data_IF_987864325390
#
_entry.id   IF_987864325390
#
_cell.length_a   1.000
_cell.length_b   1.000
_cell.length_c   1.000
_cell.angle_alpha   90.00
_cell.angle_beta   90.00
_cell.angle_gamma   90.00
#
_symmetry.space_group_name_H-M   'P 1'
#
loop_
_entity.id
_entity.type
_entity.pdbx_description
1 polymer ?
#
# COMPACT_ATOMS: atom_id res chain seq x y z
N UNK A 1 -34.39 14.48 -13.93
CA UNK A 1 -32.80 14.05 -14.21
C UNK A 1 -32.17 13.71 -13.20
N UNK A 2 -31.21 12.36 -13.39
CA UNK A 2 -30.39 11.82 -12.34
C UNK A 2 -29.25 12.63 -11.50
N UNK A 3 -29.88 12.85 -10.47
CA UNK A 3 -28.20 13.62 -9.74
C UNK A 3 -26.81 12.82 -9.18
N UNK A 4 -26.10 13.49 -9.58
CA UNK A 4 -24.47 12.82 -9.62
C UNK A 4 -23.90 13.60 -8.96
N UNK A 5 -23.28 12.84 -7.66
CA UNK A 5 -22.19 13.65 -7.19
C UNK A 5 -20.83 13.30 -7.96
N UNK A 6 -19.89 14.50 -8.52
CA UNK A 6 -18.60 13.84 -8.99
C UNK A 6 -17.47 14.09 -7.32
N UNK A 7 -17.00 13.16 -7.22
CA UNK A 7 -15.86 13.38 -6.38
C UNK A 7 -14.68 13.07 -6.77
N UNK A 8 -13.99 13.91 -6.73
CA UNK A 8 -12.48 14.00 -7.57
C UNK A 8 -11.39 14.04 -6.30
N UNK A 9 -10.18 13.58 -6.52
CA UNK A 9 -9.03 13.07 -5.44
C UNK A 9 -7.67 12.31 -6.13
N UNK A 10 -6.98 12.15 -5.73
CA UNK A 10 -5.62 11.89 -5.58
C UNK A 10 -6.17 9.93 -5.75
N UNK A 11 -6.67 10.04 -4.15
CA UNK A 11 -6.66 8.75 -3.78
C UNK A 11 -6.01 7.58 -3.80
N UNK A 12 -4.51 7.93 -3.15
CA UNK A 12 -3.56 7.10 -3.19
C UNK A 12 -2.82 6.74 -1.80
N UNK A 13 -3.67 5.57 -1.01
CA UNK A 13 -4.83 5.09 -1.15
C UNK A 13 -6.18 5.93 -0.72
N UNK A 14 -7.29 5.52 -1.11
CA UNK A 14 -8.51 5.66 -0.85
C UNK A 14 -8.75 5.28 0.61
N UNK A 15 -9.70 6.10 1.54
CA UNK A 15 -9.75 5.39 3.05
C UNK A 15 -10.77 5.69 3.78
N UNK A 16 -11.23 5.28 4.60
CA UNK A 16 -12.56 5.62 5.26
C UNK A 16 -12.77 7.21 4.93
N UNK A 17 -12.14 7.81 5.53
CA UNK A 17 -12.14 9.51 5.94
C UNK A 17 -12.79 9.61 4.38
N UNK A 18 -12.47 9.49 2.46
CA UNK A 18 -13.11 9.65 1.81
C UNK A 18 -14.76 8.83 1.50
N UNK A 19 -14.50 7.82 2.14
CA UNK A 19 -15.53 6.58 1.88
C UNK A 19 -16.97 7.30 3.26
N UNK A 20 -16.55 8.10 4.38
CA UNK A 20 -17.45 8.84 4.67
C UNK A 20 -17.63 10.20 4.23
N UNK A 21 -17.15 10.73 3.39
CA UNK A 21 -17.66 11.98 2.93
C UNK A 21 -18.40 11.74 1.94
N UNK A 22 -17.88 10.55 0.91
CA UNK A 22 -19.26 10.48 -0.07
C UNK A 22 -20.37 9.15 0.23
N UNK A 23 -19.91 8.96 1.90
CA UNK A 23 -21.33 8.43 1.89
C UNK A 23 -22.30 9.57 2.32
N UNK A 24 -21.69 10.59 3.19
CA UNK A 24 -22.79 11.88 3.73
C UNK A 24 -23.16 12.90 3.09
N UNK A 25 -22.45 12.49 1.67
CA UNK A 25 -22.57 14.14 0.67
C UNK A 25 -23.83 13.34 -0.09
N UNK A 26 -23.63 12.07 -0.63
CA UNK A 26 -25.20 10.81 -1.22
C UNK A 26 -26.39 10.84 -0.47
N UNK A 27 -26.06 11.29 1.03
CA UNK A 27 -27.21 10.95 1.49
C UNK A 27 -27.66 12.57 1.34
N UNK A 28 -27.05 13.51 2.31
CA UNK A 28 -27.77 14.85 3.06
C UNK A 28 -28.00 15.97 1.13
N UNK A 29 -27.53 15.18 -0.05
CA UNK A 29 -28.15 16.02 -1.37
C UNK A 29 -28.71 15.15 -2.10
N UNK A 30 -29.70 13.95 -1.50
CA UNK A 30 -30.76 13.07 -1.85
C UNK A 30 -30.18 12.88 -3.53
N UNK A 31 -28.82 12.17 -3.40
CA UNK A 31 -28.41 12.30 -5.14
C UNK A 31 -28.59 10.88 -5.16
N UNK A 32 -28.86 10.61 -6.53
CA UNK A 32 -28.88 9.34 -7.11
C UNK A 32 -27.55 8.58 -7.23
N UNK A 33 -26.65 8.62 -7.65
CA UNK A 33 -25.26 8.50 -7.24
C UNK A 33 -23.93 9.16 -7.19
N UNK A 34 -22.91 8.57 -6.63
CA UNK A 34 -21.57 9.53 -6.68
C UNK A 34 -20.10 8.52 -7.87
N UNK A 35 -19.85 9.17 -8.10
CA UNK A 35 -18.57 8.98 -8.81
C UNK A 35 -17.47 9.83 -8.46
N UNK A 36 -16.74 8.76 -8.12
CA UNK A 36 -15.43 8.65 -8.07
C UNK A 36 -14.33 9.22 -9.28
N UNK A 37 -13.85 10.38 -9.12
CA UNK A 37 -13.17 10.76 -10.32
C UNK A 37 -10.57 11.03 -9.87
N UNK A 38 -10.69 9.82 -10.47
CA UNK A 38 -9.42 9.36 -9.74
C UNK A 38 -8.69 10.72 -10.82
N UNK A 39 -7.41 11.24 -10.21
CA UNK A 39 -6.75 12.24 -10.43
C UNK A 39 -5.79 11.36 -11.59
N UNK A 40 -5.48 11.61 -12.61
CA UNK A 40 -4.84 10.99 -13.66
C UNK A 40 -2.98 11.76 -13.06
N UNK A 41 -2.86 12.59 -12.95
CA UNK A 41 -1.87 12.94 -12.46
C UNK A 41 -2.35 14.39 -11.21
N UNK A 42 -1.38 13.79 -10.02
CA UNK A 42 -0.93 14.91 -9.32
C UNK A 42 -0.20 15.90 -9.82
N UNK A 43 0.03 17.01 -10.25
CA UNK A 43 0.70 18.04 -10.92
C UNK A 43 2.10 18.52 -10.15
N UNK A 44 1.62 18.20 -8.74
CA UNK A 44 2.46 18.84 -7.08
C UNK A 44 3.52 17.46 -6.78
N UNK A 45 3.10 16.02 -7.37
CA UNK A 45 3.60 14.98 -6.16
C UNK A 45 4.63 13.97 -7.16
N UNK A 46 6.19 14.11 -7.04
CA UNK A 46 6.87 13.09 -7.21
C UNK A 46 6.31 12.10 -6.44
N UNK A 47 6.28 10.77 -6.80
CA UNK A 47 6.21 9.62 -6.09
C UNK A 47 4.70 8.88 -5.76
N UNK A 48 3.52 9.16 -6.95
CA UNK A 48 2.35 8.55 -6.31
C UNK A 48 2.15 7.26 -6.94
N UNK A 49 1.34 6.51 -6.89
CA UNK A 49 1.17 5.54 -7.11
C UNK A 49 0.85 5.50 -8.45
N UNK A 50 1.22 4.70 -9.73
CA UNK A 50 0.75 4.28 -10.40
C UNK A 50 -1.26 4.33 -11.01
N UNK A 51 -1.35 5.12 -11.57
CA UNK A 51 -2.95 5.19 -12.03
C UNK A 51 -4.05 4.33 -11.90
N UNK A 52 -3.52 3.16 -12.27
CA UNK A 52 -4.34 1.50 -12.56
C UNK A 52 -4.39 1.15 -11.32
N UNK A 53 -3.17 1.19 -10.20
CA UNK A 53 -3.34 0.97 -8.63
C UNK A 53 -4.09 1.91 -8.43
N UNK A 54 -4.30 3.34 -8.07
CA UNK A 54 -5.09 3.97 -7.68
C UNK A 54 -6.65 3.55 -7.96
N UNK A 55 -6.70 3.61 -8.63
CA UNK A 55 -8.36 3.28 -9.54
C UNK A 55 -9.11 2.32 -9.09
N UNK A 56 -8.13 0.91 -8.98
CA UNK A 56 -8.27 -0.08 -8.51
C UNK A 56 -9.01 0.03 -7.08
N UNK A 57 -7.81 0.48 -6.66
CA UNK A 57 -8.38 0.48 -5.09
C UNK A 57 -9.35 1.36 -4.70
N UNK A 58 -9.67 2.23 -5.51
CA UNK A 58 -10.96 2.73 -5.00
C UNK A 58 -12.02 2.05 -5.56
N UNK A 59 -12.24 0.91 -6.99
CA UNK A 59 -12.57 0.15 -7.03
C UNK A 59 -13.23 -1.31 -6.19
N UNK A 60 -12.02 -1.18 -5.33
CA UNK A 60 -12.55 -2.54 -4.27
C UNK A 60 -12.82 -1.66 -2.64
N UNK A 61 -12.69 -0.72 -2.88
CA UNK A 61 -13.45 0.56 -1.78
C UNK A 61 -15.06 0.37 -1.72
N UNK A 62 -15.08 0.59 -2.87
CA UNK A 62 -16.55 1.12 -2.93
C UNK A 62 -17.42 -0.48 -3.35
N UNK A 63 -16.95 -1.64 -3.91
CA UNK A 63 -17.68 -2.38 -4.18
C UNK A 63 -18.98 -3.06 -3.76
N UNK A 64 -19.16 -2.72 -2.25
CA UNK A 64 -20.20 -2.90 -1.58
C UNK A 64 -21.25 -2.21 -1.83
N UNK A 65 -21.28 -0.91 -2.22
CA UNK A 65 -21.94 0.03 -2.32
C UNK A 65 -22.37 0.51 -3.98
N UNK A 66 -23.46 0.12 -4.04
CA UNK A 66 -24.36 0.03 -5.54
C UNK A 66 -24.21 1.33 -6.17
N UNK A 67 -24.62 2.46 -4.98
CA UNK A 67 -24.74 3.68 -5.86
C UNK A 67 -23.31 4.80 -6.01
N UNK A 68 -22.64 3.52 -5.64
CA UNK A 68 -20.94 4.62 -6.09
C UNK A 68 -20.79 3.97 -7.28
N UNK A 69 -19.77 4.60 -8.14
CA UNK A 69 -18.85 4.04 -9.39
C UNK A 69 -17.53 4.74 -9.43
N UNK A 70 -16.72 4.30 -9.84
CA UNK A 70 -15.07 4.45 -10.20
C UNK A 70 -15.43 5.25 -11.61
N UNK A 71 -14.71 6.37 -12.20
CA UNK A 71 -15.25 6.63 -13.54
C UNK A 71 -13.55 6.82 -14.40
N UNK A 72 -13.04 6.06 -15.18
CA UNK A 72 -11.97 5.91 -15.81
C UNK A 72 -12.07 6.67 -16.91
N UNK A 73 -12.14 7.99 -16.78
CA UNK A 73 -11.84 9.20 -17.68
C UNK A 73 -10.90 9.88 -17.92
N UNK A 74 -10.06 10.44 -16.72
CA UNK A 74 -9.07 10.88 -16.79
C UNK A 74 -7.82 10.50 -17.39
N UNK A 75 -7.26 8.86 -16.99
CA UNK A 75 -6.83 8.28 -18.03
C UNK A 75 -6.69 8.53 -19.43
N UNK A 76 -7.73 8.79 -20.21
CA UNK A 76 -7.92 9.45 -21.44
C UNK A 76 -7.80 10.52 -21.90
N UNK A 77 -7.37 11.70 -21.02
CA UNK A 77 -7.23 13.22 -21.25
C UNK A 77 -5.81 13.25 -21.01
N UNK A 78 -5.50 14.63 -21.89
CA UNK A 78 -4.15 14.96 -21.98
C UNK A 78 -4.07 15.20 -20.52
N UNK A 79 -2.54 15.15 -20.14
CA UNK A 79 -2.27 15.62 -18.82
C UNK A 79 -1.37 16.93 -19.19
N UNK A 80 -1.81 17.64 -18.09
CA UNK A 80 -2.51 17.53 -17.04
C UNK A 80 -4.04 17.53 -17.18
N UNK A 81 -4.56 16.83 -16.51
CA UNK A 81 -6.02 16.46 -16.73
C UNK A 81 -6.78 17.88 -16.03
N UNK A 82 -7.48 18.48 -16.47
CA UNK A 82 -8.29 19.38 -15.12
C UNK A 82 -10.00 19.04 -15.26
N UNK A 83 -10.60 19.34 -14.11
CA UNK A 83 -11.62 19.20 -13.81
C UNK A 83 -12.69 19.79 -14.80
N UNK A 84 -12.40 20.96 -15.22
CA UNK A 84 -13.12 21.29 -16.40
C UNK A 84 -13.42 20.58 -17.60
N UNK A 85 -12.32 19.35 -17.96
CA UNK A 85 -12.16 19.28 -19.01
C UNK A 85 -12.91 17.77 -18.74
N UNK A 86 -13.46 17.57 -17.41
CA UNK A 86 -13.51 16.41 -17.27
C UNK A 86 -15.26 16.47 -16.63
N UNK A 87 -15.72 17.80 -16.34
CA UNK A 87 -16.49 18.07 -16.42
C UNK A 87 -18.07 18.48 -17.78
N UNK A 88 -16.66 18.74 -18.91
CA UNK A 88 -17.45 18.91 -19.98
C UNK A 88 -17.57 17.88 -20.94
N UNK A 89 -17.02 16.75 -20.84
CA UNK A 89 -17.11 15.54 -21.62
C UNK A 89 -18.14 14.55 -20.57
N UNK A 90 -18.19 14.64 -19.08
CA UNK A 90 -19.31 14.21 -18.35
C UNK A 90 -20.69 14.64 -19.06
N UNK A 91 -21.10 15.78 -18.64
CA UNK A 91 -21.89 16.64 -19.50
C UNK A 91 -22.65 16.37 -20.84
N UNK A 92 -21.55 16.20 -21.77
CA UNK A 92 -21.78 16.01 -23.18
C UNK A 92 -22.26 14.46 -23.20
N UNK A 93 -21.59 13.67 -22.43
CA UNK A 93 -22.17 12.08 -22.23
C UNK A 93 -23.42 11.66 -21.90
N UNK A 94 -23.95 12.57 -20.81
CA UNK A 94 -24.85 12.18 -19.78
C UNK A 94 -25.99 13.28 -19.49
N UNK A 95 -26.53 13.56 -20.67
CA UNK A 95 -27.62 14.77 -20.64
C UNK A 95 -28.71 14.72 -20.37
N UNK A 96 -28.95 13.40 -19.62
CA UNK A 96 -29.76 13.05 -18.65
C UNK A 96 -29.53 13.14 -16.97
N UNK A 97 -28.57 13.71 -16.92
CA UNK A 97 -27.68 13.88 -15.81
C UNK A 97 -27.52 15.12 -15.10
N UNK A 98 -28.00 15.37 -14.31
CA UNK A 98 -27.28 16.83 -13.23
C UNK A 98 -26.33 16.64 -12.02
N UNK A 99 -25.02 17.22 -12.66
CA UNK A 99 -24.30 17.01 -11.65
C UNK A 99 -23.91 18.34 -10.63
N UNK A 100 -23.00 17.25 -9.46
CA UNK A 100 -22.39 18.46 -8.84
C UNK A 100 -21.11 17.73 -8.24
N UNK A 101 -20.39 19.00 -7.73
CA UNK A 101 -18.92 18.73 -7.68
C UNK A 101 -18.18 18.64 -6.15
N UNK A 102 -18.33 17.17 -5.57
CA UNK A 102 -18.11 17.07 -3.76
C UNK A 102 -15.96 17.99 -3.88
N UNK A 103 -16.17 18.95 -2.78
CA UNK A 103 -14.49 18.86 -2.05
C UNK A 103 -14.78 19.20 -0.99
N UNK A 104 -13.53 19.19 0.03
CA UNK A 104 -13.41 19.05 0.96
C UNK A 104 -13.40 20.82 1.42
N UNK A 105 -13.51 21.30 2.38
CA UNK A 105 -13.26 22.76 2.71
C UNK A 105 -12.08 23.26 3.12
N UNK A 106 -11.03 22.35 2.91
CA UNK A 106 -9.73 22.97 2.66
C UNK A 106 -9.06 23.15 1.16
N UNK A 107 -10.04 23.14 0.03
CA UNK A 107 -9.97 23.42 -1.07
C UNK A 107 -10.51 24.85 -1.35
N UNK A 108 -11.18 25.24 -0.45
CA UNK A 108 -12.29 26.51 -0.89
C UNK A 108 -11.88 27.51 -0.91
N UNK A 109 -10.44 27.72 -0.09
CA UNK A 109 -9.42 28.95 -0.32
C UNK A 109 -8.58 29.25 -1.29
N UNK A 110 -8.93 27.89 -2.27
CA UNK A 110 -8.06 28.02 -3.60
C UNK A 110 -8.61 27.37 -4.75
N UNK A 111 -10.03 26.92 -4.70
CA UNK A 111 -11.22 26.87 -5.59
C UNK A 111 -11.19 28.04 -6.79
N UNK A 112 -10.98 29.27 -6.75
CA UNK A 112 -10.77 30.13 -7.69
C UNK A 112 -9.42 30.29 -8.40
N UNK A 113 -8.66 29.53 -8.14
CA UNK A 113 -7.23 28.96 -8.66
C UNK A 113 -7.52 27.97 -9.72
N UNK A 114 -8.78 27.15 -9.21
CA UNK A 114 -9.06 26.26 -11.16
C UNK A 114 -8.84 26.56 -12.09
N UNK A 115 -8.39 25.60 -13.29
CA UNK A 115 -7.97 26.19 -14.73
C UNK A 115 -9.78 26.52 -15.03
N UNK A 116 -10.14 27.62 -15.92
CA UNK A 116 -11.43 27.64 -16.01
C UNK A 116 -12.45 28.17 -15.21
N UNK A 117 -12.03 28.16 -13.74
CA UNK A 117 -12.52 28.50 -12.51
C UNK A 117 -14.03 29.10 -12.95
N UNK A 118 -14.51 30.06 -13.36
CA UNK A 118 -15.40 31.03 -14.00
C UNK A 118 -16.30 30.04 -15.09
N UNK A 119 -16.06 29.63 -15.59
CA UNK A 119 -16.92 28.53 -16.12
C UNK A 119 -17.05 27.24 -15.55
N UNK A 120 -16.30 26.69 -15.14
CA UNK A 120 -16.20 25.51 -14.51
C UNK A 120 -18.20 25.87 -13.63
N UNK A 121 -17.71 26.90 -12.74
CA UNK A 121 -18.55 27.24 -11.49
C UNK A 121 -20.46 27.25 -12.65
N UNK A 122 -19.80 27.82 -13.43
CA UNK A 122 -21.46 27.94 -14.46
C UNK A 122 -22.16 26.76 -14.71
N UNK A 123 -21.34 26.26 -14.91
CA UNK A 123 -21.28 24.23 -15.60
C UNK A 123 -21.62 23.38 -14.73
N UNK A 124 -21.39 23.54 -13.22
CA UNK A 124 -21.09 22.54 -12.33
C UNK A 124 -21.59 23.41 -10.73
N UNK A 125 -22.47 22.80 -9.88
CA UNK A 125 -22.77 23.68 -8.89
C UNK A 125 -21.52 22.13 -8.07
N UNK A 126 -20.96 23.81 -7.23
CA UNK A 126 -20.17 22.84 -6.11
C UNK A 126 -20.61 22.68 -5.10
N UNK A 127 -20.46 21.37 -3.72
CA UNK A 127 -20.95 21.28 -2.64
C UNK A 127 -19.74 21.23 -1.70
N UNK A 128 -19.68 21.60 -0.73
CA UNK A 128 -18.56 21.47 0.54
C UNK A 128 -18.70 20.72 1.43
N UNK A 129 -17.75 20.17 2.16
CA UNK A 129 -18.01 18.86 3.14
C UNK A 129 -17.17 19.76 3.62
N UNK A 130 -17.90 19.97 4.95
CA UNK A 130 -17.22 20.81 6.05
C UNK A 130 -16.45 20.27 7.20
N UNK A 131 -15.20 20.27 7.39
CA UNK A 131 -14.40 19.88 8.25
C UNK A 131 -13.99 20.38 9.55
N UNK A 132 -14.37 21.98 9.57
CA UNK A 132 -14.62 22.44 10.66
C UNK A 132 -15.82 23.29 10.55
N UNK A 133 -16.60 23.46 11.66
CA UNK A 133 -17.79 24.02 12.03
C UNK A 133 -18.02 25.49 11.71
N UNK A 134 -16.96 26.11 11.37
CA UNK A 134 -17.21 27.64 11.25
C UNK A 134 -16.60 27.48 9.57
N UNK A 135 -17.56 27.44 8.52
CA UNK A 135 -16.98 27.84 7.09
C UNK A 135 -18.33 28.44 6.37
N UNK A 136 -17.82 29.48 5.88
CA UNK A 136 -18.35 30.74 5.16
C UNK A 136 -18.46 29.77 3.72
N UNK A 137 -19.47 29.89 3.07
CA UNK A 137 -19.07 29.02 1.61
C UNK A 137 -20.67 29.83 1.02
N UNK A 138 -20.69 30.30 -0.09
CA UNK A 138 -21.58 30.56 -1.52
C UNK A 138 -22.51 28.93 -1.58
N UNK A 139 -21.54 28.21 -1.39
CA UNK A 139 -21.75 26.71 -2.16
C UNK A 139 -22.99 25.96 -0.91
N UNK A 140 -23.77 25.29 -0.97
CA UNK A 140 -23.99 23.99 -0.33
C UNK A 140 -22.85 23.14 0.66
N UNK A 141 -23.22 23.42 1.82
CA UNK A 141 -22.37 22.47 2.36
C UNK A 141 -23.01 21.11 3.08
N UNK A 142 -22.30 20.37 2.80
CA UNK A 142 -21.84 19.06 3.52
C UNK A 142 -21.79 18.68 4.92
N UNK A 143 -22.57 18.55 6.09
CA UNK A 143 -21.67 17.85 7.45
C UNK A 143 -21.54 16.26 7.52
N UNK A 144 -20.74 16.16 8.28
CA UNK A 144 -20.16 14.96 8.84
C UNK A 144 -18.70 14.46 9.88
N UNK A 145 -18.75 13.35 10.33
CA UNK A 145 -17.45 13.69 10.89
C UNK A 145 -16.18 13.19 10.06
N UNK A 146 -15.15 13.82 10.50
CA UNK A 146 -13.84 14.08 9.99
C UNK A 146 -13.21 13.01 10.60
N UNK A 147 -12.66 12.54 9.94
CA UNK A 147 -11.55 11.50 10.75
C UNK A 147 -10.63 11.85 10.15
N UNK A 148 -9.45 11.88 11.50
CA UNK A 148 -8.21 12.25 11.69
C UNK A 148 -7.39 10.97 10.55
N UNK A 149 -7.51 11.32 9.15
CA UNK A 149 -7.20 9.96 8.70
C UNK A 149 -6.25 10.56 7.30
N UNK A 150 -4.78 10.02 7.22
CA UNK A 150 -4.50 10.60 5.71
C UNK A 150 -4.38 9.64 4.90
N UNK A 151 -3.72 9.14 3.67
CA UNK A 151 -3.48 8.78 2.63
C UNK A 151 -2.22 8.56 3.03
N UNK A 152 -1.31 9.72 3.31
CA UNK A 152 0.31 9.86 3.66
C UNK A 152 0.54 8.59 4.92
N UNK A 153 -0.34 8.72 6.14
CA UNK A 153 -0.19 8.10 7.17
C UNK A 153 -0.36 6.43 7.12
N UNK A 154 -1.51 6.17 5.76
CA UNK A 154 -1.44 4.83 5.10
C UNK A 154 -0.33 4.59 4.63
N UNK A 155 0.66 5.22 3.67
CA UNK A 155 1.95 4.94 2.81
C UNK A 155 2.77 4.52 3.83
N UNK A 156 2.83 5.54 4.93
CA UNK A 156 3.97 5.32 6.28
C UNK A 156 3.56 4.48 6.93
N UNK A 157 2.61 3.41 6.78
CA UNK A 157 1.60 1.90 7.56
C UNK A 157 1.52 2.69 8.95
N UNK A 158 1.58 3.64 9.06
CA UNK A 158 1.40 4.46 10.82
C UNK A 158 -0.07 3.89 11.12
N UNK A 159 -1.17 3.82 9.97
CA UNK A 159 -2.45 3.36 10.40
C UNK A 159 -3.05 2.47 9.43
N UNK A 160 -3.87 1.48 8.93
CA UNK A 160 -4.56 1.08 8.02
C UNK A 160 -5.97 1.30 7.69
N UNK A 161 -6.31 2.33 8.35
CA UNK A 161 -7.83 2.56 8.35
C UNK A 161 -8.02 2.99 6.88
N UNK A 162 -8.31 1.67 5.89
CA UNK A 162 -9.05 1.42 4.73
C UNK A 162 -9.40 0.38 4.98
N UNK A 163 -10.36 -0.29 4.17
CA UNK A 163 -10.56 -1.96 3.64
C UNK A 163 -9.62 -2.83 3.52
N UNK A 164 -9.83 -4.07 4.10
CA UNK A 164 -9.18 -4.85 4.17
C UNK A 164 -8.86 -5.96 2.44
N UNK A 165 -9.71 -5.33 1.57
CA UNK A 165 -9.39 -5.87 0.11
C UNK A 165 -8.40 -4.56 -0.19
N UNK A 166 -8.83 -3.22 -0.18
CA UNK A 166 -7.83 -2.55 -0.26
C UNK A 166 -6.30 -2.81 0.24
N UNK A 167 -6.19 -2.70 1.52
CA UNK A 167 -4.44 -3.41 2.21
C UNK A 167 -4.11 -4.59 1.40
N UNK A 168 -4.84 -5.42 1.11
CA UNK A 168 -4.23 -6.96 0.94
C UNK A 168 -3.92 -6.67 -0.95
N UNK A 169 -4.26 -5.74 -1.02
CA UNK A 169 -4.41 -5.10 -2.40
C UNK A 169 -2.75 -4.62 -2.89
N UNK A 170 -2.71 -3.27 -2.04
CA UNK A 170 -1.34 -2.55 -1.80
C UNK A 170 -0.08 -3.17 -1.70
N UNK A 171 -0.59 -4.60 -0.60
CA UNK A 171 0.91 -5.14 -0.06
C UNK A 171 1.09 -6.42 -1.45
N UNK A 172 0.08 -7.20 -1.84
CA UNK A 172 0.06 -8.12 -2.69
C UNK A 172 0.53 -7.50 -3.84
N UNK A 173 0.59 -6.31 -4.17
CA UNK A 173 1.29 -5.69 -5.48
C UNK A 173 2.66 -4.66 -4.99
N UNK A 174 3.34 -4.85 -4.14
CA UNK A 174 4.29 -3.71 -2.98
C UNK A 174 3.82 -2.25 -3.36
N UNK A 175 2.54 -2.14 -3.46
CA UNK A 175 2.38 -0.64 -3.30
C UNK A 175 3.01 0.02 -1.71
N UNK A 176 3.58 1.01 -1.70
CA UNK A 176 4.07 1.78 -0.77
C UNK A 176 5.30 0.92 0.51
N UNK A 177 5.54 -0.30 0.14
CA UNK A 177 6.11 -1.10 1.09
C UNK A 177 7.66 -0.86 1.33
N UNK A 178 8.12 0.46 0.21
CA UNK A 178 9.27 1.22 0.52
C UNK A 178 9.22 2.39 1.77
N UNK A 179 7.97 2.98 1.57
CA UNK A 179 7.38 4.23 2.39
C UNK A 179 7.48 3.44 3.54
N UNK A 180 6.45 2.34 4.13
CA UNK A 180 6.46 1.75 5.38
C UNK A 180 7.81 1.03 5.88
N UNK A 181 8.56 0.42 5.28
CA UNK A 181 10.12 0.29 5.76
C UNK A 181 10.81 1.45 6.06
N UNK A 182 11.21 2.36 5.22
CA UNK A 182 11.54 3.59 5.61
C UNK A 182 11.25 3.96 6.96
N UNK A 183 10.11 4.30 7.42
CA UNK A 183 9.66 4.46 8.22
C UNK A 183 9.59 3.80 9.19
N UNK A 184 9.63 2.22 9.01
CA UNK A 184 9.49 1.79 10.19
C UNK A 184 11.00 1.16 10.76
N UNK A 185 11.96 1.08 9.97
CA UNK A 185 13.41 0.41 9.92
C UNK A 185 14.34 1.50 9.74
N UNK A 186 16.06 1.67 10.64
CA UNK A 186 16.96 2.53 9.85
C UNK A 186 17.13 2.06 8.60
N UNK A 187 17.70 3.63 8.08
CA UNK A 187 18.37 3.04 6.67
C UNK A 187 19.53 2.00 6.39
N UNK A 188 20.10 1.76 7.59
CA UNK A 188 20.90 0.30 7.49
C UNK A 188 20.24 -0.65 7.12
N UNK A 189 18.95 -0.67 8.09
CA UNK A 189 18.28 -1.95 7.99
C UNK A 189 17.66 -2.13 6.30
N UNK A 190 17.12 -1.09 6.05
CA UNK A 190 16.22 -0.57 5.06
C UNK A 190 16.76 -0.86 3.56
N UNK A 191 18.64 -0.88 3.90
CA UNK A 191 19.45 -0.75 2.55
C UNK A 191 19.78 -2.41 2.44
N UNK A 192 19.79 -2.77 3.73
CA UNK A 192 19.79 -4.28 4.19
C UNK A 192 18.79 -5.00 3.27
N UNK A 193 17.46 -5.04 3.43
CA UNK A 193 16.68 -5.20 2.91
C UNK A 193 16.24 -4.89 1.29
N UNK A 194 16.59 -3.80 0.74
CA UNK A 194 17.31 -3.69 -0.84
C UNK A 194 17.87 -4.86 -1.58
N UNK A 195 19.54 -4.88 -0.50
CA UNK A 195 20.11 -5.66 -1.03
C UNK A 195 19.86 -7.60 -0.86
N UNK A 196 19.01 -8.11 -0.29
CA UNK A 196 18.44 -9.03 -0.46
C UNK A 196 17.68 -9.17 -1.25
N UNK A 197 16.69 -8.18 -1.34
CA UNK A 197 15.73 -8.15 -2.71
C UNK A 197 16.21 -8.36 -3.88
N UNK A 198 17.40 -7.07 -4.39
CA UNK A 198 17.87 -8.00 -5.48
C UNK A 198 18.94 -9.01 -5.77
N UNK A 199 19.29 -9.74 -4.92
CA UNK A 199 19.84 -11.28 -4.99
C UNK A 199 18.65 -12.42 -5.04
N UNK A 200 17.79 -11.71 -4.37
CA UNK A 200 16.26 -12.61 -4.20
C UNK A 200 15.59 -12.60 -5.56
N UNK A 201 15.94 -11.59 -6.15
CA UNK A 201 15.09 -11.22 -7.89
C UNK A 201 16.10 -12.04 -8.59
N UNK A 202 17.40 -12.27 -8.71
CA UNK A 202 18.15 -12.52 -9.27
C UNK A 202 17.98 -14.31 -9.67
N UNK A 203 17.82 -14.87 -8.24
CA UNK A 203 17.33 -16.39 -8.02
C UNK A 203 15.69 -16.52 -8.14
N UNK A 204 15.11 -15.56 -7.84
CA UNK A 204 13.52 -15.87 -8.59
C UNK A 204 13.11 -16.32 -10.15
N UNK A 205 14.32 -15.00 -10.60
CA UNK A 205 14.48 -15.13 -12.58
C UNK A 205 14.96 -16.63 -13.26
N UNK A 206 15.83 -17.04 -12.28
CA UNK A 206 16.62 -18.30 -12.56
C UNK A 206 15.65 -19.44 -12.56
N UNK A 207 15.31 -19.62 -11.23
CA UNK A 207 14.38 -20.35 -10.59
C UNK A 207 12.42 -20.78 -11.22
N UNK A 208 12.11 -19.55 -11.98
CA UNK A 208 11.55 -19.32 -12.33
C UNK A 208 9.76 -19.36 -11.29
N UNK A 209 10.21 -18.47 -10.29
CA UNK A 209 9.72 -18.09 -9.46
C UNK A 209 8.94 -16.21 -9.04
N UNK A 210 7.50 -16.50 -8.62
CA UNK A 210 6.98 -15.38 -9.00
C UNK A 210 7.42 -14.04 -7.76
N UNK A 211 8.32 -13.31 -9.17
CA UNK A 211 8.93 -12.15 -8.72
C UNK A 211 8.31 -11.46 -7.42
N UNK A 212 6.67 -10.83 -7.63
CA UNK A 212 6.06 -10.62 -6.71
C UNK A 212 6.00 -10.80 -5.30
N UNK A 213 5.29 -12.34 -5.45
CA UNK A 213 5.48 -13.21 -3.90
C UNK A 213 6.79 -13.21 -3.16
N UNK A 214 8.28 -13.13 -4.25
CA UNK A 214 9.56 -13.05 -4.01
C UNK A 214 9.99 -11.38 -2.88
N UNK A 215 9.66 -10.67 -3.90
CA UNK A 215 9.40 -9.18 -3.76
C UNK A 215 8.98 -8.72 -2.11
N UNK A 216 7.43 -9.59 -2.04
CA UNK A 216 6.92 -9.30 -0.67
C UNK A 216 7.03 -10.15 0.43
N UNK A 217 8.19 -11.16 -0.23
CA UNK A 217 8.21 -12.09 1.06
C UNK A 217 10.08 -10.92 1.53
N UNK A 218 10.62 -10.56 0.69
CA UNK A 218 11.59 -9.93 1.62
C UNK A 218 11.77 -8.55 1.68
N UNK A 219 10.73 -7.41 1.04
CA UNK A 219 10.55 -6.74 1.12
C UNK A 219 10.08 -6.51 2.97
N UNK A 220 9.29 -7.69 3.52
CA UNK A 220 8.26 -7.98 4.64
C UNK A 220 9.50 -8.83 6.03
N UNK A 221 10.29 -9.40 5.50
CA UNK A 221 11.05 -10.57 6.09
C UNK A 221 11.98 -9.75 7.41
N UNK A 222 12.07 -8.56 7.35
CA UNK A 222 12.93 -7.87 8.66
C UNK A 222 11.91 -6.72 9.02
N UNK A 223 11.08 -6.82 8.90
CA UNK A 223 10.33 -5.42 9.52
C UNK A 223 9.87 -4.67 10.63
N UNK A 224 9.95 -6.12 11.52
CA UNK A 224 10.09 -6.13 13.00
C UNK A 224 11.20 -6.50 13.69
N UNK A 225 12.73 -5.94 12.94
CA UNK A 225 13.96 -6.22 13.33
C UNK A 225 14.06 -5.74 14.63
N UNK A 226 14.24 -4.52 14.54
CA UNK A 226 14.11 -3.44 15.46
C UNK A 226 12.88 -2.84 16.60
N UNK A 227 11.98 -3.46 16.53
CA UNK A 227 11.03 -3.52 17.27
C UNK A 227 11.30 -3.98 18.88
N UNK A 228 11.05 -3.75 19.90
CA UNK A 228 11.38 -3.71 21.24
C UNK A 228 11.30 -5.43 21.86
N UNK A 229 12.00 -5.92 22.35
CA UNK A 229 12.04 -7.16 23.07
C UNK A 229 10.78 -7.18 23.57
N UNK A 230 10.15 -6.72 23.86
CA UNK A 230 8.59 -6.65 25.09
C UNK A 230 7.36 -6.77 23.56
N UNK A 231 7.99 -6.29 22.74
CA UNK A 231 6.95 -6.10 21.59
C UNK A 231 6.68 -6.79 20.83
N UNK A 232 7.98 -7.78 20.89
CA UNK A 232 8.39 -9.18 20.06
C UNK A 232 7.52 -9.95 20.58
N UNK A 233 7.69 -10.02 22.45
CA UNK A 233 7.52 -11.17 23.26
C UNK A 233 5.96 -10.80 23.46
N UNK A 234 5.06 -9.55 22.99
CA UNK A 234 3.96 -9.66 22.85
C UNK A 234 3.07 -10.36 22.22
N UNK A 235 4.16 -9.85 20.65
CA UNK A 235 3.45 -10.71 19.46
C UNK A 235 3.65 -11.69 19.44
N UNK A 236 4.69 -12.61 20.26
CA UNK A 236 4.86 -14.28 20.54
C UNK A 236 3.52 -14.82 21.04
N UNK A 237 3.55 -14.01 22.26
CA UNK A 237 2.39 -14.57 23.11
C UNK A 237 1.31 -14.59 22.62
N UNK A 238 0.53 -13.33 22.20
CA UNK A 238 -0.55 -13.53 21.05
C UNK A 238 -0.44 -13.93 20.11
N UNK A 239 -0.18 -14.35 19.46
CA UNK A 239 0.31 -15.21 18.19
C UNK A 239 0.92 -16.20 17.95
N UNK A 240 1.97 -16.76 18.75
CA UNK A 240 2.51 -17.89 18.64
C UNK A 240 2.51 -18.93 20.07
N UNK A 241 1.93 -18.67 21.12
CA UNK A 241 2.55 -18.73 22.81
C UNK A 241 3.22 -20.36 22.41
N UNK A 242 2.74 -21.44 22.29
CA UNK A 242 3.63 -22.69 21.77
C UNK A 242 5.32 -22.43 21.39
N UNK A 243 5.61 -21.29 21.03
CA UNK A 243 6.84 -20.82 20.24
C UNK A 243 7.89 -20.07 20.65
N UNK A 244 7.35 -19.60 22.41
CA UNK A 244 7.76 -18.40 23.43
C UNK A 244 9.07 -19.11 23.82
N UNK A 245 9.30 -20.39 23.58
CA UNK A 245 10.98 -21.11 23.96
C UNK A 245 11.70 -21.37 22.94
N UNK A 246 11.53 -20.09 21.85
CA UNK A 246 12.31 -20.38 20.89
C UNK A 246 13.86 -19.38 21.11
N UNK A 247 14.38 -18.96 20.94
CA UNK A 247 15.62 -17.86 21.21
C UNK A 247 15.01 -16.68 20.63
N UNK A 248 15.26 -15.50 20.86
CA UNK A 248 14.58 -14.21 20.93
C UNK A 248 14.93 -13.97 19.32
N UNK A 249 15.98 -13.93 19.09
CA UNK A 249 16.67 -13.24 17.25
C UNK A 249 15.67 -14.38 16.49
N UNK A 250 14.70 -15.09 16.48
CA UNK A 250 13.20 -15.56 15.32
C UNK A 250 12.47 -14.67 15.59
N UNK A 251 11.72 -14.40 16.78
CA UNK A 251 10.78 -13.72 17.11
C UNK A 251 10.51 -12.53 15.48
N UNK A 252 11.51 -12.00 15.12
CA UNK A 252 11.14 -10.64 14.42
C UNK A 252 10.66 -11.44 13.31
N UNK A 253 11.29 -12.42 12.39
CA UNK A 253 10.20 -13.36 11.84
C UNK A 253 9.26 -13.30 11.63
N UNK A 254 8.54 -14.06 12.99
CA UNK A 254 7.36 -14.38 13.24
C UNK A 254 6.50 -13.05 13.23
N UNK A 255 6.43 -12.06 14.24
CA UNK A 255 5.83 -10.88 14.17
C UNK A 255 6.15 -10.42 12.52
N UNK A 256 6.86 -10.03 11.92
CA UNK A 256 6.44 -9.71 10.57
C UNK A 256 5.70 -10.47 10.37
N UNK A 257 5.43 -11.75 9.52
CA UNK A 257 4.59 -12.86 9.10
C UNK A 257 3.09 -12.54 10.00
N UNK A 258 3.35 -12.28 11.27
CA UNK A 258 1.91 -11.86 12.11
C UNK A 258 1.10 -10.48 11.70
N UNK A 259 1.90 -9.44 11.48
CA UNK A 259 1.29 -8.30 10.85
C UNK A 259 1.05 -8.07 9.56
N UNK A 260 1.95 -8.99 8.42
CA UNK A 260 1.21 -8.95 7.26
C UNK A 260 -0.02 -9.41 6.73
N UNK A 261 -0.20 -10.71 7.74
CA UNK A 261 -1.34 -11.34 7.80
C UNK A 261 -2.20 -10.71 8.55
N UNK A 262 -2.09 -10.14 9.58
CA UNK A 262 -3.15 -9.70 10.35
C UNK A 262 -3.34 -7.97 10.15
N UNK A 263 -2.69 -7.27 9.92
CA UNK A 263 -2.96 -5.94 9.51
C UNK A 263 -2.97 -5.38 8.59
N UNK A 264 -2.21 -6.22 7.49
CA UNK A 264 -2.26 -6.14 5.66
C UNK A 264 -3.02 -7.09 5.20
N UNK A 265 -3.50 -8.34 6.28
CA UNK A 265 -5.03 -9.36 5.31
C UNK A 265 -4.14 -10.05 4.40
N UNK A 266 -2.54 -10.14 4.48
CA UNK A 266 -2.46 -11.14 3.27
C UNK A 266 -2.42 -12.55 3.74
N UNK A 267 -2.42 -13.48 3.09
CA UNK A 267 -2.76 -14.78 3.22
C UNK A 267 -1.85 -15.89 2.50
N UNK A 268 -1.36 -15.48 1.70
CA UNK A 268 0.01 -16.45 0.94
C UNK A 268 0.68 -17.26 2.22
N UNK A 269 0.00 -18.65 2.25
CA UNK A 269 0.84 -19.16 2.69
C UNK A 269 2.24 -19.38 3.11
N UNK A 270 2.94 -19.67 1.57
CA UNK A 270 4.07 -19.52 1.52
C UNK A 270 4.94 -18.63 1.70
N UNK A 271 4.67 -17.76 1.23
CA UNK A 271 5.19 -15.76 2.07
C UNK A 271 5.19 -16.10 3.09
N UNK A 272 4.13 -16.43 3.63
CA UNK A 272 3.86 -16.26 5.42
C UNK A 272 5.22 -17.46 5.88
N UNK A 273 5.71 -18.35 5.85
CA UNK A 273 5.98 -19.29 5.70
C UNK A 273 7.26 -18.74 5.68
N UNK A 274 7.72 -18.69 4.83
CA UNK A 274 9.38 -17.99 3.84
C UNK A 274 9.58 -16.96 4.82
N UNK A 275 8.54 -15.96 5.36
CA UNK A 275 9.04 -14.92 6.43
C UNK A 275 9.16 -15.68 8.18
N UNK A 276 8.54 -16.55 8.50
CA UNK A 276 8.36 -17.24 9.77
C UNK A 276 10.01 -18.13 9.45
N UNK A 277 10.13 -18.07 8.70
CA UNK A 277 11.75 -19.43 8.51
C UNK A 277 12.88 -18.29 8.14
N UNK A 278 12.38 -17.37 7.84
CA UNK A 278 14.07 -16.81 7.03
C UNK A 278 14.96 -16.62 7.90
N UNK A 279 14.85 -16.94 9.13
CA UNK A 279 16.25 -16.62 10.01
C UNK A 279 16.97 -17.95 10.54
N UNK A 280 16.37 -19.42 10.56
CA UNK A 280 16.64 -20.34 10.81
C UNK A 280 16.37 -21.57 9.13
N UNK A 281 16.31 -21.27 8.44
CA UNK A 281 16.00 -21.84 6.55
C UNK A 281 15.48 -23.12 7.26
N UNK A 282 14.23 -23.25 8.00
CA UNK A 282 12.69 -24.12 8.21
C UNK A 282 12.24 -24.03 7.06
N UNK A 283 11.98 -22.79 6.17
CA UNK A 283 11.36 -22.87 5.11
C UNK A 283 11.38 -23.88 3.87
N UNK A 284 10.55 -25.02 2.69
CA UNK A 284 11.31 -25.71 2.53
C UNK A 284 10.43 -25.26 0.87
N UNK A 285 9.69 -24.17 0.88
CA UNK A 285 9.10 -24.09 -0.50
C UNK A 285 10.35 -23.33 -0.93
N UNK A 286 10.27 -23.04 -2.33
CA UNK A 286 11.23 -21.89 -3.15
C UNK A 286 11.25 -20.53 -2.71
N UNK A 287 10.50 -19.97 -2.07
CA UNK A 287 10.45 -18.49 -2.02
C UNK A 287 11.10 -18.56 -0.34
N UNK A 288 11.11 -18.93 0.21
CA UNK A 288 11.91 -19.36 1.61
C UNK A 288 13.15 -19.58 1.58
N UNK A 289 13.43 -20.64 0.28
CA UNK A 289 15.01 -21.06 0.28
C UNK A 289 15.60 -19.45 -0.47
N UNK A 290 14.86 -19.07 -1.85
CA UNK A 290 15.66 -17.64 -2.10
C UNK A 290 15.60 -16.67 -0.76
N UNK A 291 14.48 -16.56 0.43
CA UNK A 291 14.62 -15.19 0.69
C UNK A 291 15.88 -16.02 1.55
N UNK A 292 15.94 -17.25 2.19
CA UNK A 292 16.83 -17.35 3.49
C UNK A 292 18.51 -17.26 2.43
N UNK A 293 18.47 -17.87 1.47
CA UNK A 293 19.81 -17.54 0.66
C UNK A 293 20.48 -15.86 0.49
N UNK A 294 18.95 -15.12 -0.05
CA UNK A 294 19.48 -13.55 -0.21
C UNK A 294 19.41 -13.02 0.70
N UNK A 295 19.44 -13.55 1.88
CA UNK A 295 19.11 -12.74 3.38
C UNK A 295 20.98 -13.30 3.97
N UNK A 296 21.33 -14.31 3.62
CA UNK A 296 22.72 -14.96 4.02
C UNK A 296 23.61 -14.39 3.29
N UNK A 297 23.68 -14.03 1.77
CA UNK A 297 24.33 -14.22 0.74
C UNK A 297 24.18 -12.21 0.11
N UNK A 298 23.44 -11.89 0.88
CA UNK A 298 23.44 -9.86 0.14
C UNK A 298 24.55 -9.35 0.05
N UNK A 299 25.14 -8.76 -0.51
CA UNK A 299 26.21 -8.35 -0.80
C UNK A 299 26.53 -6.90 -0.44
N UNK A 300 26.28 -6.90 1.11
CA UNK A 300 26.92 -5.76 2.20
C UNK A 300 27.20 -6.89 3.65
N UNK A 301 26.60 -7.79 3.13
CA UNK A 301 27.58 -8.76 4.45
C UNK A 301 29.21 -8.39 4.82
N UNK A 302 29.91 -8.50 4.18
CA UNK A 302 31.22 -8.11 4.35
C UNK A 302 32.52 -9.66 4.20
N UNK A 303 31.71 -10.15 3.18
CA UNK A 303 32.34 -11.22 2.89
C UNK A 303 31.58 -11.85 1.27
N UNK A 304 32.74 -12.40 0.35
CA UNK A 304 32.03 -12.56 -0.68
C UNK A 304 31.23 -13.98 -0.67
N UNK A 305 30.44 -13.75 -1.31
CA UNK A 305 29.24 -14.60 -0.99
C UNK A 305 28.73 -15.14 -2.67
N UNK A 306 29.31 -14.43 -3.92
CA UNK A 306 29.19 -14.95 -5.02
C UNK A 306 29.24 -16.41 -4.98
N UNK A 307 30.27 -17.25 -5.30
CA UNK A 307 30.44 -18.77 -5.04
C UNK A 307 29.08 -19.42 -4.85
N UNK A 308 28.25 -18.82 -3.31
CA UNK A 308 27.08 -19.15 -2.70
C UNK A 308 25.63 -19.17 -3.50
N UNK A 309 25.91 -17.37 -4.18
CA UNK A 309 24.64 -17.19 -5.22
C UNK A 309 24.75 -17.91 -6.55
N UNK A 310 26.45 -18.41 -6.90
CA UNK A 310 26.42 -19.10 -7.93
C UNK A 310 25.74 -20.50 -8.17
N UNK A 311 26.16 -21.03 -7.05
CA UNK A 311 25.69 -22.61 -6.58
C UNK A 311 24.10 -22.06 -6.64
N UNK A 312 23.58 -21.66 -6.36
CA UNK A 312 22.37 -21.13 -6.28
C UNK A 312 21.33 -21.16 -7.15
N UNK A 313 22.04 -20.56 -8.20
CA UNK A 313 21.46 -20.35 -9.48
C UNK A 313 21.35 -21.65 -9.94
N UNK A 314 22.86 -22.28 -10.04
CA UNK A 314 22.77 -23.33 -10.77
C UNK A 314 21.82 -24.26 -10.13
N UNK A 315 21.37 -24.90 -8.83
CA UNK A 315 20.48 -25.74 -8.25
C UNK A 315 20.20 -24.56 -7.05
N UNK A 316 18.89 -24.79 -6.63
CA UNK A 316 18.31 -23.83 -5.30
C UNK A 316 18.46 -24.69 -4.48
N UNK A 317 18.20 -26.12 -4.44
CA UNK A 317 18.38 -27.01 -3.28
C UNK A 317 19.60 -27.12 -2.39
N UNK A 318 20.76 -27.60 -3.36
CA UNK A 318 22.02 -27.45 -3.11
C UNK A 318 22.89 -26.05 -2.88
N UNK A 319 22.67 -24.73 -3.29
CA UNK A 319 22.48 -23.65 -2.73
C UNK A 319 21.99 -23.48 -0.94
N UNK A 320 20.75 -23.39 -1.18
CA UNK A 320 19.89 -23.31 0.22
C UNK A 320 20.99 -24.33 1.30
N UNK A 321 21.61 -25.88 0.85
CA UNK A 321 21.97 -26.92 2.17
C UNK A 321 23.57 -25.87 2.23
N UNK A 322 24.60 -25.67 1.30
CA UNK A 322 25.58 -25.09 1.49
C UNK A 322 25.48 -23.67 1.91
N UNK A 323 24.40 -22.39 1.68
CA UNK A 323 24.48 -21.48 2.33
C UNK A 323 24.11 -21.71 4.05
N UNK A 324 23.01 -22.87 4.10
CA UNK A 324 22.89 -23.28 6.28
C UNK A 324 24.23 -23.84 6.59
N UNK A 325 25.20 -24.67 5.77
CA UNK A 325 26.05 -24.87 6.42
C UNK A 325 27.30 -23.74 6.69
N UNK A 326 27.32 -23.06 5.83
CA UNK A 326 28.49 -21.93 5.71
C UNK A 326 27.79 -20.96 7.09
N UNK A 327 26.18 -20.50 7.27
CA UNK A 327 26.01 -20.01 8.31
C UNK A 327 26.33 -20.90 9.94
N UNK A 328 25.93 -22.36 9.88
CA UNK A 328 26.48 -23.17 11.12
C UNK A 328 27.58 -23.04 11.09
N UNK A 329 28.63 -22.87 10.14
CA UNK A 329 29.98 -22.81 10.64
C UNK A 329 30.66 -21.36 11.09
N UNK A 330 30.17 -20.45 10.19
CA UNK A 330 29.96 -18.71 11.18
C UNK A 330 29.65 -19.28 12.33
N UNK A 331 28.63 -18.82 12.77
CA UNK A 331 27.72 -19.60 14.02
C UNK A 331 28.95 -19.51 15.74
N UNK A 332 28.87 -21.24 14.63
CA UNK A 332 30.25 -21.92 15.78
C UNK A 332 31.39 -20.95 16.07
N UNK A 333 31.94 -19.96 15.19
CA UNK A 333 33.20 -19.76 15.17
C UNK A 333 33.23 -17.79 16.38
N UNK A 334 31.92 -17.72 16.15
CA UNK A 334 31.68 -16.47 16.79
C UNK A 334 30.87 -16.60 18.20
N UNK A 335 30.61 -17.80 18.84
CA UNK A 335 30.26 -18.24 20.00
C UNK A 335 31.33 -18.85 20.66
N UNK A 336 32.54 -19.30 20.02
CA UNK A 336 33.60 -19.31 20.60
C UNK A 336 34.32 -18.27 21.10
#
# INVERSE_FOLDING_TARGET
MRKIILFGGSFDPIHDGHLTMAKNALKQRNADELWFIVSAQNPFKVGSSAFHHRLNMVQLMIKPYHKMKVIDLESKLPLPSYSIDTVRILKAQNQDCEFEWLIGSDQLPTLNKWKEYDLLNQMIQFIIYARDFNIESQFPIVTGPVLPISSTEIRKGLITTTSPRVLQYMTGYGIYLDEILKNRVSQKRYDHVLRVKEVALELADVHNVDKDRVTLACMIHDLCKEDSKEDLLNTMNANYPSLVGLHPAFYHGFAAASELSKKYYVRDKQVLNAIRGHVNGVSTNKIGMILYIADKCERGRGYDSEPLIALSKQNLVDGFKEVKKAQDAYLRRHNE
#
